data_IF_874899418402
#
_entry.id   IF_874899418402
#
_cell.length_a   1.000
_cell.length_b   1.000
_cell.length_c   1.000
_cell.angle_alpha   90.00
_cell.angle_beta   90.00
_cell.angle_gamma   90.00
#
_symmetry.space_group_name_H-M   'P 1'
#
loop_
_entity.id
_entity.type
_entity.pdbx_description
1 polymer ?
#
# COMPACT_ATOMS: atom_id res chain seq x y z
N UNK A 1 5.50 6.80 -20.70
CA UNK A 1 4.81 7.48 -19.61
C UNK A 1 5.56 8.98 -19.52
N UNK A 2 4.68 10.07 -19.01
CA UNK A 2 6.05 10.63 -18.32
C UNK A 2 6.32 10.66 -16.81
N UNK A 3 7.12 11.32 -16.27
CA UNK A 3 7.93 11.28 -14.88
C UNK A 3 6.41 11.09 -14.10
N UNK A 4 5.75 12.27 -13.84
CA UNK A 4 5.09 12.88 -12.99
C UNK A 4 3.69 11.77 -12.81
N UNK A 5 3.21 11.26 -14.00
CA UNK A 5 2.36 10.03 -14.00
C UNK A 5 2.72 8.40 -13.19
N UNK A 6 4.44 8.52 -13.61
CA UNK A 6 4.89 7.49 -12.51
C UNK A 6 4.82 7.59 -11.23
N UNK A 7 5.14 8.86 -10.73
CA UNK A 7 5.10 8.74 -9.30
C UNK A 7 3.95 8.95 -9.23
N UNK A 8 3.01 9.70 -9.76
CA UNK A 8 1.45 9.80 -9.20
C UNK A 8 1.03 8.92 -8.60
N UNK A 9 1.45 7.95 -9.72
CA UNK A 9 0.33 6.18 -9.53
C UNK A 9 1.46 5.72 -7.89
N UNK A 10 2.61 5.89 -7.56
CA UNK A 10 3.25 5.54 -6.60
C UNK A 10 2.80 6.28 -5.63
N UNK A 11 2.59 7.49 -5.57
CA UNK A 11 1.80 8.35 -4.20
C UNK A 11 0.59 7.87 -3.76
N UNK A 12 -0.52 7.86 -5.66
CA UNK A 12 -1.61 7.37 -5.10
C UNK A 12 -1.70 6.09 -4.49
N UNK A 13 -1.22 5.21 -4.75
CA UNK A 13 -1.45 3.85 -4.69
C UNK A 13 -0.98 3.85 -3.31
N UNK A 14 0.19 4.58 -2.67
CA UNK A 14 0.26 4.32 -1.29
C UNK A 14 -0.70 5.00 -0.44
N UNK A 15 -1.46 6.49 -0.76
CA UNK A 15 -2.24 7.21 -0.25
C UNK A 15 -3.37 6.72 -0.08
N UNK A 16 -3.99 6.01 -0.89
CA UNK A 16 -5.25 5.38 -1.36
C UNK A 16 -5.15 3.93 -0.06
N UNK A 17 -3.87 3.25 0.27
CA UNK A 17 -3.87 1.67 0.97
C UNK A 17 -4.10 2.76 2.40
N UNK A 18 -2.60 3.90 2.58
CA UNK A 18 -2.60 3.93 3.71
C UNK A 18 -4.31 4.65 4.56
N UNK A 19 -4.88 5.33 3.66
CA UNK A 19 -5.87 6.04 4.22
C UNK A 19 -7.39 4.91 4.43
N UNK A 20 -7.10 3.75 3.41
CA UNK A 20 -8.52 2.66 3.65
C UNK A 20 -7.63 1.92 5.06
N UNK A 21 -6.79 1.20 5.16
CA UNK A 21 -5.58 1.28 6.56
C UNK A 21 -5.97 1.38 7.73
N UNK A 22 -5.87 3.16 7.54
CA UNK A 22 -6.48 4.23 8.88
C UNK A 22 -8.05 4.01 8.83
N UNK A 23 -8.55 4.12 8.34
CA UNK A 23 -10.49 3.84 8.48
C UNK A 23 -10.74 2.19 9.06
N UNK A 24 -10.07 1.55 8.35
CA UNK A 24 -10.58 -0.05 8.98
C UNK A 24 -10.04 -0.09 10.23
N UNK A 25 -8.72 0.41 10.30
CA UNK A 25 -8.04 0.41 12.05
C UNK A 25 -8.86 0.95 12.95
N UNK A 26 -8.86 2.50 12.78
CA UNK A 26 -9.51 3.47 13.59
C UNK A 26 -11.54 3.12 13.62
N UNK A 27 -12.19 2.37 12.47
CA UNK A 27 -13.46 1.90 12.61
C UNK A 27 -13.58 1.12 13.46
N UNK A 28 -12.77 -0.06 13.78
CA UNK A 28 -12.86 -1.13 14.53
C UNK A 28 -12.34 -0.57 15.79
N UNK A 29 -11.24 0.23 16.48
CA UNK A 29 -11.02 0.76 17.48
C UNK A 29 -12.18 1.59 18.39
N UNK A 30 -13.23 2.92 17.09
CA UNK A 30 -13.65 3.29 17.64
C UNK A 30 -15.41 2.61 18.09
N UNK A 31 -15.38 1.59 17.23
CA UNK A 31 -17.04 0.72 17.36
C UNK A 31 -17.05 -0.34 17.97
N UNK A 32 -15.51 -1.17 17.81
CA UNK A 32 -15.79 -2.63 17.86
C UNK A 32 -16.62 -3.34 16.93
N UNK A 33 -16.25 -2.35 16.03
CA UNK A 33 -17.30 -4.06 14.95
C UNK A 33 -16.42 -4.74 14.15
N UNK A 34 -16.16 -5.81 14.13
CA UNK A 34 -15.66 -6.86 13.68
C UNK A 34 -15.38 -6.84 12.24
N UNK A 35 -16.36 -6.03 11.44
CA UNK A 35 -16.51 -5.89 10.15
C UNK A 35 -15.42 -5.60 9.49
N UNK A 36 -14.57 -4.22 10.45
CA UNK A 36 -13.37 -3.74 10.31
C UNK A 36 -12.31 -4.05 10.51
N UNK A 37 -11.91 -5.07 11.04
CA UNK A 37 -11.11 -6.13 11.41
C UNK A 37 -10.90 -6.80 10.34
N UNK A 38 -11.53 -7.36 9.64
CA UNK A 38 -12.17 -8.54 8.61
C UNK A 38 -11.55 -7.45 7.44
N UNK A 39 -12.32 -6.57 7.62
CA UNK A 39 -12.16 -5.54 6.28
C UNK A 39 -10.89 -5.44 5.95
N UNK A 40 -9.92 -5.14 7.37
CA UNK A 40 -8.55 -4.75 7.51
C UNK A 40 -7.76 -5.93 6.98
N UNK A 41 -7.75 -7.05 7.47
CA UNK A 41 -7.59 -8.17 7.12
C UNK A 41 -7.18 -8.54 5.23
N UNK A 42 -8.67 -8.12 4.63
CA UNK A 42 -8.62 -8.44 3.62
C UNK A 42 -7.87 -7.16 2.81
N UNK A 43 -8.10 -6.58 3.34
CA UNK A 43 -7.20 -5.30 2.55
C UNK A 43 -5.63 -5.32 2.93
N UNK A 44 -5.04 -5.88 3.48
CA UNK A 44 -4.12 -6.22 4.01
C UNK A 44 -3.36 -7.32 2.70
N UNK A 45 -4.45 -8.51 2.54
CA UNK A 45 -4.03 -9.33 1.19
C UNK A 45 -4.22 -8.80 0.01
N UNK A 46 -5.40 -8.00 -0.35
CA UNK A 46 -5.06 -7.35 -1.60
C UNK A 46 -4.45 -6.40 -2.00
N UNK A 47 -4.07 -5.58 -1.04
CA UNK A 47 -3.07 -4.28 -0.62
C UNK A 47 -2.11 -5.22 -1.27
N UNK A 48 -1.39 -6.11 -0.72
CA UNK A 48 -0.33 -6.70 -0.83
C UNK A 48 -0.37 -7.26 -2.29
N UNK A 49 -0.90 -7.56 -3.04
CA UNK A 49 -1.22 -8.22 -4.61
C UNK A 49 -1.21 -6.71 -5.55
N UNK A 50 -1.85 -6.29 -4.91
CA UNK A 50 -2.06 -5.06 -6.04
C UNK A 50 -0.76 -3.63 -6.05
N UNK A 51 -0.17 -3.87 -4.62
CA UNK A 51 0.99 -3.72 -4.64
C UNK A 51 2.26 -3.79 -5.33
N UNK A 52 2.40 -5.68 -5.30
CA UNK A 52 2.87 -5.90 -5.80
C UNK A 52 3.31 -6.09 -7.37
N UNK A 53 2.09 -6.07 -7.97
CA UNK A 53 1.60 -6.30 -9.40
C UNK A 53 2.04 -4.98 -10.47
N UNK A 54 1.89 -3.64 -9.51
CA UNK A 54 2.01 -2.65 -9.99
C UNK A 54 3.90 -2.36 -10.01
N UNK A 55 4.44 -2.69 -8.58
CA UNK A 55 6.22 -3.10 -8.31
C UNK A 55 6.52 -3.37 -9.56
N UNK A 56 5.74 -5.02 -9.55
CA UNK A 56 6.52 -5.68 -10.98
C UNK A 56 6.28 -5.07 -12.37
N UNK A 57 5.20 -4.37 -12.60
CA UNK A 57 5.30 -3.27 -13.86
C UNK A 57 5.97 -2.29 -13.91
N UNK A 58 6.12 -1.57 -12.75
CA UNK A 58 7.28 -0.62 -13.08
C UNK A 58 8.41 -0.46 -13.36
N UNK A 59 8.67 -1.66 -12.59
CA UNK A 59 10.30 -2.71 -12.48
C UNK A 59 10.39 -2.42 -14.27
N UNK A 60 9.61 -4.23 -14.32
CA UNK A 60 9.78 -3.99 -15.90
C UNK A 60 9.90 -3.02 -16.84
N UNK A 61 9.03 -2.07 -17.06
CA UNK A 61 8.64 -0.66 -17.81
C UNK A 61 10.31 0.15 -17.35
N UNK A 62 10.62 -0.22 -16.37
CA UNK A 62 11.96 0.72 -15.59
C UNK A 62 13.39 0.30 -16.37
N UNK A 63 13.42 -1.33 -16.33
CA UNK A 63 14.12 -2.14 -17.20
C UNK A 63 14.23 -2.26 -18.53
N UNK A 64 13.39 -2.03 -18.89
CA UNK A 64 13.13 -1.61 -20.52
C UNK A 64 12.98 -0.33 -21.39
N UNK A 65 12.75 0.58 -20.36
CA UNK A 65 13.22 1.99 -20.96
C UNK A 65 13.43 2.54 -19.93
N UNK A 66 15.36 2.35 -19.84
CA UNK A 66 16.28 2.85 -18.97
C UNK A 66 16.23 3.82 -18.48
N UNK A 67 15.78 5.15 -19.32
CA UNK A 67 15.69 6.39 -18.94
C UNK A 67 14.61 6.74 -18.07
N UNK A 68 13.98 6.09 -17.78
CA UNK A 68 12.49 6.11 -16.76
C UNK A 68 13.20 4.97 -15.58
N UNK A 69 13.85 4.78 -15.62
CA UNK A 69 14.59 3.46 -14.37
C UNK A 69 14.56 3.95 -13.20
N UNK A 70 15.52 5.28 -12.87
CA UNK A 70 15.03 6.37 -11.86
C UNK A 70 13.51 6.59 -11.36
N UNK A 71 12.99 7.42 -12.01
CA UNK A 71 11.57 7.45 -11.80
C UNK A 71 10.69 6.39 -10.97
N UNK A 72 10.61 4.92 -11.88
CA UNK A 72 9.90 3.72 -11.74
C UNK A 72 10.34 3.55 -10.22
N UNK A 73 11.83 3.38 -9.99
CA UNK A 73 12.67 2.68 -8.67
C UNK A 73 11.98 3.51 -7.76
N UNK A 74 11.86 5.30 -7.88
CA UNK A 74 11.57 6.25 -7.00
C UNK A 74 10.06 6.42 -6.14
N UNK A 75 9.00 5.71 -7.40
CA UNK A 75 7.86 5.58 -7.17
C UNK A 75 7.57 3.93 -6.66
N UNK A 76 8.26 2.54 -6.92
CA UNK A 76 8.48 1.54 -5.91
C UNK A 76 8.60 1.66 -4.48
N UNK A 77 9.95 2.68 -4.79
CA UNK A 77 10.36 3.15 -3.12
C UNK A 77 8.88 3.56 -2.23
N UNK A 78 8.00 4.62 -2.86
CA UNK A 78 7.12 5.31 -2.08
C UNK A 78 5.88 3.85 -1.86
N UNK A 79 5.75 3.28 -2.74
CA UNK A 79 4.41 2.42 -2.69
C UNK A 79 5.26 0.96 -1.52
N UNK A 80 6.82 0.84 -1.74
CA UNK A 80 7.60 -0.59 -0.74
C UNK A 80 6.88 0.44 1.10
N UNK A 81 6.89 1.62 1.17
CA UNK A 81 6.05 1.95 2.52
C UNK A 81 4.67 1.50 2.99
N UNK A 82 4.01 0.89 1.78
CA UNK A 82 2.87 0.30 2.50
C UNK A 82 3.28 -1.18 3.26
N UNK A 83 4.30 -1.94 2.89
CA UNK A 83 4.93 -2.80 3.53
C UNK A 83 4.60 -2.79 5.61
N UNK A 84 6.14 -1.68 6.04
CA UNK A 84 6.05 -1.76 7.38
C UNK A 84 4.69 -0.85 7.96
N UNK A 85 4.08 0.16 7.14
CA UNK A 85 2.49 0.43 7.64
C UNK A 85 1.67 -1.01 7.88
N UNK A 86 1.43 -1.92 7.05
CA UNK A 86 0.93 -2.99 7.01
C UNK A 86 1.17 -3.81 8.40
N UNK A 87 2.65 -4.15 8.52
CA UNK A 87 3.56 -4.56 9.83
C UNK A 87 2.54 -3.98 11.23
N UNK A 88 2.76 -2.67 11.10
CA UNK A 88 2.37 -1.28 12.16
C UNK A 88 0.93 -1.95 12.52
N UNK A 89 0.07 -2.01 11.33
CA UNK A 89 -1.27 -2.12 11.75
C UNK A 89 -1.69 -3.76 12.11
N UNK A 90 -0.83 -4.71 11.90
CA UNK A 90 -1.43 -5.83 12.07
C UNK A 90 -0.87 -6.03 13.73
N UNK A 91 0.22 -5.33 14.25
CA UNK A 91 0.52 -5.63 15.61
C UNK A 91 -0.44 -4.64 16.60
N UNK A 92 -1.22 -3.66 16.18
CA UNK A 92 -1.73 -2.79 16.27
C UNK A 92 -3.30 -3.74 16.75
N UNK A 93 -3.32 -4.02 15.55
CA UNK A 93 -4.77 -4.96 15.62
C UNK A 93 -4.85 -6.25 16.60
N UNK A 94 -3.42 -7.05 16.64
CA UNK A 94 -3.03 -7.83 18.15
C UNK A 94 -3.94 -7.45 19.21
N UNK A 95 -2.84 -6.37 19.28
CA UNK A 95 -2.84 -6.16 20.70
C UNK A 95 -4.02 -4.95 21.15
N UNK A 96 -5.31 -4.83 20.62
CA UNK A 96 -6.46 -4.11 20.68
C UNK A 96 -7.28 -5.57 20.65
N UNK A 97 -7.29 -6.49 19.88
CA UNK A 97 -7.96 -8.24 20.05
C UNK A 97 -7.56 -8.58 21.45
N UNK A 98 -6.53 -8.49 21.71
CA UNK A 98 -5.98 -9.71 22.44
C UNK A 98 -6.39 -8.94 24.18
#
# INVERSE_FOLDING_TARGET
>A
MNDSIIESIGKYTFGLFFLLGNIRLFGYVLTKNDEFAAGGLTLIILGTVINLIIIISLLIYGVILKSKLNVCLKATGIMLLNVPVAVIYNIIGINIIN
#
